data_IF_715330589356
#
_entry.id   IF_715330589356
#
_cell.length_a   1.000
_cell.length_b   1.000
_cell.length_c   1.000
_cell.angle_alpha   90.00
_cell.angle_beta   90.00
_cell.angle_gamma   90.00
#
_symmetry.space_group_name_H-M   'P 1'
#
loop_
_entity.id
_entity.type
_entity.pdbx_description
1 polymer ?
#
# COMPACT_ATOMS: atom_id res chain seq x y z
N UNK A 1 -4.88 -16.37 -5.21
CA UNK A 1 -5.37 -15.05 -4.06
C UNK A 1 -5.25 -13.59 -4.13
N UNK A 2 -3.51 -13.53 -3.75
CA UNK A 2 -2.29 -12.69 -4.14
C UNK A 2 -3.43 -11.33 -5.39
N UNK A 3 -3.10 -12.08 -6.23
CA UNK A 3 -3.89 -10.77 -6.90
C UNK A 3 -4.65 -10.65 -7.22
N UNK A 4 -5.91 -10.91 -6.92
CA UNK A 4 -7.32 -10.79 -6.32
C UNK A 4 -7.44 -9.62 -5.26
N UNK A 5 -6.82 -10.03 -3.99
CA UNK A 5 -5.75 -8.78 -3.07
C UNK A 5 -5.89 -7.55 -3.81
N UNK A 6 -4.84 -7.81 -4.54
CA UNK A 6 -4.54 -6.70 -5.15
C UNK A 6 -5.16 -5.39 -5.81
N UNK A 7 -5.82 -6.13 -7.07
CA UNK A 7 -6.64 -5.79 -7.74
C UNK A 7 -8.42 -5.04 -6.88
N UNK A 8 -8.28 -6.05 -5.66
CA UNK A 8 -9.54 -5.06 -4.91
C UNK A 8 -9.06 -4.13 -3.69
N UNK A 9 -7.64 -3.79 -3.97
CA UNK A 9 -6.91 -3.01 -3.50
C UNK A 9 -6.95 -1.82 -4.72
N UNK A 10 -6.40 -1.95 -5.53
CA UNK A 10 -6.86 -0.78 -6.56
C UNK A 10 -8.55 -0.57 -6.94
N UNK A 11 -9.30 -1.16 -7.01
CA UNK A 11 -11.02 -0.50 -7.25
C UNK A 11 -10.87 0.10 -5.68
N UNK A 12 -10.59 -0.38 -4.68
CA UNK A 12 -10.67 0.78 -3.21
C UNK A 12 -9.77 1.87 -3.25
N UNK A 13 -8.72 1.80 -3.67
CA UNK A 13 -7.90 2.94 -3.97
C UNK A 13 -8.65 4.18 -4.78
N UNK A 14 -9.55 3.73 -5.88
CA UNK A 14 -10.08 4.15 -6.91
C UNK A 14 -11.51 5.09 -6.11
N UNK A 15 -12.35 4.08 -5.54
CA UNK A 15 -13.07 4.40 -4.25
C UNK A 15 -12.34 5.48 -3.53
N UNK A 16 -11.58 5.49 -3.00
CA UNK A 16 -11.07 7.01 -2.07
C UNK A 16 -10.66 8.17 -2.48
N UNK A 17 -10.73 7.76 -4.15
CA UNK A 17 -10.21 8.87 -5.28
C UNK A 17 -11.18 9.68 -5.55
N UNK A 18 -12.17 8.55 -5.72
CA UNK A 18 -13.66 9.46 -5.93
C UNK A 18 -14.50 10.16 -5.03
N UNK A 19 -14.13 9.41 -3.69
CA UNK A 19 -14.84 10.05 -2.68
C UNK A 19 -14.30 11.87 -2.10
N UNK A 20 -12.77 11.82 -2.16
CA UNK A 20 -11.92 12.54 -1.93
C UNK A 20 -12.24 13.74 -2.58
N UNK A 21 -12.47 13.33 -4.39
CA UNK A 21 -12.83 14.19 -4.90
C UNK A 21 -14.37 14.88 -4.78
N UNK A 22 -15.46 14.25 -4.57
CA UNK A 22 -16.52 14.30 -4.69
C UNK A 22 -16.77 15.38 -3.15
N UNK A 23 -16.25 15.11 -1.78
CA UNK A 23 -15.86 15.80 -1.12
C UNK A 23 -15.36 17.20 -1.39
N UNK A 24 -14.04 17.39 -2.22
CA UNK A 24 -13.81 18.37 -2.86
C UNK A 24 -14.27 19.52 -3.40
N UNK A 25 -15.35 18.99 -4.01
CA UNK A 25 -16.42 19.82 -5.05
C UNK A 25 -17.95 20.10 -4.32
N UNK A 26 -18.31 18.91 -3.80
CA UNK A 26 -19.88 18.72 -3.62
C UNK A 26 -19.65 19.18 -1.75
N UNK A 27 -18.68 18.99 -1.27
CA UNK A 27 -18.64 19.54 0.46
C UNK A 27 -18.02 20.58 0.97
N UNK A 28 -17.75 21.27 -0.27
CA UNK A 28 -17.03 22.94 -0.54
C UNK A 28 -15.87 22.80 0.49
N UNK A 29 -15.72 21.77 0.25
CA UNK A 29 -13.72 21.92 0.73
C UNK A 29 -12.87 22.34 0.04
N UNK A 30 -13.18 22.78 -1.21
CA UNK A 30 -12.32 23.71 -2.26
C UNK A 30 -12.22 24.97 -1.66
N UNK A 31 -13.15 25.38 -0.72
CA UNK A 31 -12.54 26.99 0.10
C UNK A 31 -11.84 26.96 1.46
N UNK A 32 -11.99 25.61 1.97
CA UNK A 32 -11.22 25.67 3.33
C UNK A 32 -9.66 25.77 2.90
N UNK A 33 -8.57 26.48 3.27
CA UNK A 33 -7.14 26.75 2.77
C UNK A 33 -6.47 25.53 3.82
N UNK A 34 -5.47 25.06 2.85
CA UNK A 34 -4.98 23.77 3.31
C UNK A 34 -5.62 22.62 3.37
N UNK A 35 -6.69 22.28 3.87
CA UNK A 35 -7.35 21.37 3.85
C UNK A 35 -7.88 20.59 2.22
N UNK A 36 -8.29 21.73 1.36
CA UNK A 36 -8.85 21.48 0.49
C UNK A 36 -7.75 21.01 -0.59
N UNK A 37 -6.34 21.63 -0.67
CA UNK A 37 -5.51 21.22 -1.15
C UNK A 37 -5.14 19.12 -0.85
N UNK A 38 -5.00 19.49 0.39
CA UNK A 38 -4.72 17.87 1.20
C UNK A 38 -5.84 16.80 0.22
N UNK A 39 -7.35 17.64 0.03
CA UNK A 39 -8.03 16.91 -0.46
C UNK A 39 -7.75 16.51 -1.84
N UNK A 40 -7.46 16.92 -2.91
CA UNK A 40 -7.04 16.90 -4.57
C UNK A 40 -5.60 15.91 -4.23
N UNK A 41 -4.58 16.55 -3.17
CA UNK A 41 -3.47 15.13 -3.04
C UNK A 41 -3.72 13.76 -2.73
N UNK A 42 -5.01 13.93 -1.84
CA UNK A 42 -5.33 12.77 -1.54
C UNK A 42 -6.05 11.90 -2.66
N UNK A 43 -7.17 12.14 -3.60
CA UNK A 43 -7.23 12.08 -4.51
C UNK A 43 -6.31 11.77 -5.63
N UNK A 44 -5.44 12.84 -6.12
CA UNK A 44 -3.99 12.29 -7.07
C UNK A 44 -3.35 11.42 -6.70
N UNK A 45 -2.66 10.92 -5.20
CA UNK A 45 -1.89 9.99 -4.43
C UNK A 45 -2.95 8.90 -4.99
N UNK A 46 -4.39 8.78 -4.52
CA UNK A 46 -5.07 7.24 -4.65
C UNK A 46 -5.10 7.20 -6.01
N UNK A 47 -5.16 7.86 -6.88
CA UNK A 47 -4.81 7.48 -7.99
C UNK A 47 -4.11 6.92 -8.93
N UNK A 48 -2.58 7.58 -8.56
CA UNK A 48 -1.63 7.04 -9.19
C UNK A 48 -1.11 6.28 -8.44
N UNK A 49 -1.33 5.87 -6.89
CA UNK A 49 -0.97 4.46 -6.37
C UNK A 49 -1.98 3.33 -7.34
N UNK A 50 -3.34 3.43 -7.05
CA UNK A 50 -4.29 2.57 -8.31
C UNK A 50 -3.64 2.33 -9.08
N UNK A 51 -3.15 2.93 -10.17
CA UNK A 51 -2.22 2.91 -11.09
C UNK A 51 -1.22 2.21 -11.60
N UNK A 52 -0.58 2.72 -10.36
CA UNK A 52 1.04 1.53 -10.16
C UNK A 52 0.60 -0.08 -9.84
N UNK A 53 -0.12 0.17 -8.79
CA UNK A 53 -0.93 -1.15 -8.33
C UNK A 53 -1.04 -1.99 -9.37
N UNK A 54 -2.04 -1.14 -10.23
CA UNK A 54 -2.68 -2.13 -11.73
C UNK A 54 -1.41 -2.45 -12.50
N UNK A 55 -0.72 -1.63 -12.60
CA UNK A 55 0.33 -2.05 -13.85
C UNK A 55 1.36 -2.97 -13.84
N UNK A 56 1.94 -3.07 -14.83
CA UNK A 56 3.13 -3.98 -14.96
C UNK A 56 4.36 -3.59 -14.64
N UNK A 57 4.84 -3.34 -13.21
CA UNK A 57 5.78 -2.23 -12.81
C UNK A 57 7.37 -3.56 -13.11
N UNK A 58 6.86 -4.96 -13.18
CA UNK A 58 7.91 -5.69 -13.54
C UNK A 58 8.41 -6.15 -14.47
N UNK A 59 8.09 -4.63 -15.74
CA UNK A 59 8.30 -5.19 -17.19
C UNK A 59 8.58 -3.57 -16.86
N UNK A 60 8.62 -2.73 -16.14
CA UNK A 60 9.54 -1.37 -16.74
C UNK A 60 11.04 -1.25 -16.66
N UNK A 61 11.82 -0.99 -17.57
CA UNK A 61 12.72 -1.01 -18.34
C UNK A 61 13.55 -0.15 -16.84
N UNK A 62 14.44 -0.23 -15.75
CA UNK A 62 14.93 0.60 -15.03
C UNK A 62 14.32 0.03 -13.43
N UNK A 63 13.69 -0.08 -13.45
CA UNK A 63 12.60 -0.37 -11.87
C UNK A 63 13.86 -1.94 -11.25
N UNK A 64 14.34 -2.62 -12.24
CA UNK A 64 15.29 -3.90 -11.77
C UNK A 64 16.40 -3.90 -11.58
N UNK A 65 16.68 -2.73 -11.87
CA UNK A 65 18.29 -2.12 -11.28
C UNK A 65 18.29 -1.98 -9.84
N UNK A 66 17.44 -1.46 -9.48
CA UNK A 66 17.28 -1.10 -8.11
C UNK A 66 17.48 -2.73 -7.27
N UNK A 67 17.85 -2.53 -6.17
CA UNK A 67 18.07 -3.70 -5.44
C UNK A 67 16.50 -4.49 -4.76
N UNK A 68 16.21 -3.54 -4.30
CA UNK A 68 14.85 -3.58 -2.98
C UNK A 68 13.42 -3.17 -3.83
N UNK A 69 13.59 -2.58 -5.32
CA UNK A 69 12.03 -2.19 -6.40
C UNK A 69 11.78 -3.62 -6.97
N UNK A 70 12.96 -4.13 -7.30
CA UNK A 70 12.91 -5.11 -8.18
C UNK A 70 12.66 -6.38 -7.73
N UNK A 71 12.37 -7.15 -6.95
CA UNK A 71 12.39 -8.11 -6.34
C UNK A 71 10.41 -7.93 -6.05
N UNK A 72 9.86 -6.84 -5.85
CA UNK A 72 8.65 -7.50 -5.39
C UNK A 72 8.26 -5.80 -5.57
N UNK A 73 8.03 -5.03 -6.66
CA UNK A 73 8.00 -3.60 -6.34
C UNK A 73 6.20 -3.34 -6.44
N UNK A 74 5.34 -4.48 -6.44
CA UNK A 74 4.13 -4.19 -5.94
C UNK A 74 3.81 -4.01 -4.45
N UNK A 75 4.82 -4.76 -3.68
CA UNK A 75 4.80 -4.75 -2.60
C UNK A 75 4.99 -3.63 -1.65
N UNK A 76 5.84 -2.71 -2.38
CA UNK A 76 6.35 -1.57 -1.75
C UNK A 76 5.24 -0.19 -2.46
N UNK A 77 5.10 -0.81 -3.77
CA UNK A 77 3.71 0.07 -4.14
C UNK A 77 2.62 0.04 -2.87
N UNK A 78 2.12 -1.04 -2.32
CA UNK A 78 1.26 -1.83 -1.36
C UNK A 78 1.52 -1.32 0.03
N UNK A 79 2.39 -1.06 0.09
CA UNK A 79 3.51 -0.67 1.60
C UNK A 79 2.63 0.97 1.20
N UNK A 80 3.24 1.87 0.30
CA UNK A 80 3.27 2.70 0.43
C UNK A 80 1.58 3.68 0.71
N UNK A 81 0.76 2.41 -0.26
CA UNK A 81 -0.65 2.89 -0.35
C UNK A 81 -1.17 2.72 1.29
N UNK A 82 -0.91 1.75 1.96
CA UNK A 82 -1.34 1.58 3.10
C UNK A 82 -0.71 2.57 4.19
N UNK A 83 0.43 3.27 3.91
CA UNK A 83 0.69 4.94 4.77
C UNK A 83 0.10 5.54 4.35
N UNK A 84 -0.33 5.93 3.27
CA UNK A 84 -1.10 6.72 2.62
C UNK A 84 -2.14 6.54 3.32
N UNK A 85 -3.04 5.59 3.57
CA UNK A 85 -4.55 5.37 3.83
C UNK A 85 -4.47 6.06 5.66
N UNK A 86 -3.32 5.11 6.29
CA UNK A 86 -3.33 5.45 7.60
C UNK A 86 -3.15 6.73 8.18
N UNK A 87 -2.32 8.04 6.81
CA UNK A 87 -1.93 9.09 7.09
C UNK A 87 -3.18 9.60 7.11
N UNK A 88 -4.12 9.62 5.66
CA UNK A 88 -5.66 10.32 5.71
C UNK A 88 -6.59 9.98 6.82
N UNK A 89 -6.40 8.63 7.57
CA UNK A 89 -6.83 8.39 8.42
C UNK A 89 -7.12 9.09 9.71
N UNK A 90 -5.78 8.87 10.37
CA UNK A 90 -5.17 9.83 11.50
C UNK A 90 -5.35 11.50 11.54
N UNK A 91 -5.37 11.70 9.87
CA UNK A 91 -5.52 13.47 9.81
C UNK A 91 -6.81 13.34 9.68
N UNK A 92 -7.88 12.52 10.11
CA UNK A 92 -9.25 12.72 9.97
C UNK A 92 -10.09 12.75 11.11
N UNK A 93 -8.80 11.71 11.98
CA UNK A 93 -9.16 11.44 13.77
C UNK A 93 -8.25 12.82 14.74
N UNK A 94 -7.56 13.09 14.03
CA UNK A 94 -6.75 15.06 14.20
C UNK A 94 -7.86 15.59 14.33
N UNK A 95 -8.34 15.84 13.05
CA UNK A 95 -9.25 16.87 12.62
C UNK A 95 -10.64 16.90 13.46
N UNK A 96 -11.26 15.66 13.84
CA UNK A 96 -12.48 15.06 14.48
C UNK A 96 -12.22 15.79 16.04
N UNK A 97 -10.57 15.46 16.91
CA UNK A 97 -10.48 15.40 18.37
C UNK A 97 -10.33 16.92 18.39
N UNK A 98 -9.30 17.54 17.64
CA UNK A 98 -9.63 19.26 17.36
C UNK A 98 -8.90 19.85 16.20
N UNK A 99 -8.20 20.73 16.03
CA UNK A 99 -8.14 20.95 14.42
C UNK A 99 -6.94 20.93 13.97
N UNK A 100 -7.14 20.17 13.03
CA UNK A 100 -6.10 20.00 11.80
C UNK A 100 -6.06 21.51 10.74
N UNK A 101 -4.91 22.01 11.12
CA UNK A 101 -4.26 23.38 10.32
C UNK A 101 -5.83 24.07 10.46
N UNK A 102 -6.61 24.62 11.69
CA UNK A 102 -7.75 25.19 11.72
C UNK A 102 -8.39 24.56 11.32
N UNK A 103 -8.56 23.24 11.14
CA UNK A 103 -10.21 23.04 10.15
C UNK A 103 -10.67 21.74 11.21
N UNK A 104 -11.83 21.42 11.64
CA UNK A 104 -12.15 20.64 12.34
C UNK A 104 -13.37 20.13 12.21
N UNK A 105 -13.58 19.19 12.09
CA UNK A 105 -14.85 18.06 11.35
C UNK A 105 -15.84 17.32 11.73
N UNK A 106 -16.57 18.19 11.73
CA UNK A 106 -17.98 17.99 12.77
C UNK A 106 -18.92 17.16 12.04
N UNK A 107 -18.73 15.34 12.51
CA UNK A 107 -19.84 14.53 12.87
C UNK A 107 -19.19 13.64 11.07
N UNK A 108 -20.03 12.74 11.40
CA UNK A 108 -20.08 11.13 10.28
C UNK A 108 -21.18 11.44 9.56
N UNK A 109 -20.68 12.03 8.38
CA UNK A 109 -22.03 12.29 6.96
C UNK A 109 -21.42 11.41 6.55
N UNK A 110 -22.47 10.89 5.42
CA UNK A 110 -22.04 9.46 4.99
C UNK A 110 -21.07 9.46 4.07
N UNK A 111 -20.29 10.48 2.96
CA UNK A 111 -19.49 10.73 2.30
C UNK A 111 -17.91 10.48 3.38
N UNK A 112 -17.86 10.61 4.44
CA UNK A 112 -16.99 10.59 5.50
C UNK A 112 -16.61 9.06 6.50
N UNK A 113 -18.04 8.39 5.87
CA UNK A 113 -18.03 6.90 6.91
C UNK A 113 -17.84 6.20 5.62
N UNK A 114 -17.89 6.40 4.40
CA UNK A 114 -17.54 6.08 2.74
C UNK A 114 -16.47 6.05 3.06
N UNK A 115 -15.67 6.74 2.95
CA UNK A 115 -14.06 6.87 2.95
C UNK A 115 -13.27 6.52 4.42
N UNK A 116 -14.28 6.94 5.22
CA UNK A 116 -13.34 6.27 6.25
C UNK A 116 -13.33 4.46 6.22
N UNK A 117 -14.15 3.91 5.85
CA UNK A 117 -14.64 1.88 5.17
C UNK A 117 -13.47 2.05 3.96
N UNK A 118 -13.76 2.73 2.89
CA UNK A 118 -12.76 2.59 1.76
C UNK A 118 -11.09 2.40 2.14
N UNK A 119 -11.06 3.85 3.21
CA UNK A 119 -9.44 3.63 3.84
C UNK A 119 -9.02 2.45 4.77
N UNK A 120 -10.07 2.04 5.47
CA UNK A 120 -9.98 1.04 6.63
C UNK A 120 -9.92 -0.32 5.70
N UNK A 121 -10.67 -0.53 4.25
CA UNK A 121 -10.64 -1.37 3.51
C UNK A 121 -9.11 -1.50 2.97
N UNK A 122 -8.36 -0.51 2.53
CA UNK A 122 -6.89 -0.64 1.64
C UNK A 122 -6.57 -1.03 2.41
N UNK A 123 -6.41 -0.53 3.94
CA UNK A 123 -5.37 -1.06 5.03
C UNK A 123 -5.40 -2.41 5.44
N UNK A 124 -6.91 -3.33 5.50
CA UNK A 124 -6.56 -4.69 5.68
C UNK A 124 -6.72 -5.53 4.62
N UNK A 125 -7.08 -4.94 3.47
CA UNK A 125 -6.88 -5.40 2.14
C UNK A 125 -5.52 -6.10 1.68
N UNK A 126 -4.52 -4.85 1.53
CA UNK A 126 -2.97 -4.61 0.89
C UNK A 126 -2.20 -5.27 1.98
N UNK A 127 -2.68 -5.16 3.42
CA UNK A 127 -1.58 -5.92 4.58
C UNK A 127 -2.04 -7.25 4.69
N UNK A 128 -2.81 -7.26 3.83
CA UNK A 128 -3.61 -9.16 3.62
C UNK A 128 -2.35 -9.72 2.81
N UNK A 129 -2.64 -9.03 1.50
CA UNK A 129 -1.72 -8.84 0.18
C UNK A 129 -0.28 -8.69 0.49
N UNK A 130 0.50 -8.29 1.12
CA UNK A 130 1.94 -8.01 1.81
C UNK A 130 2.32 -9.26 2.30
N UNK A 131 1.58 -9.68 3.69
CA UNK A 131 1.36 -10.89 4.38
C UNK A 131 1.88 -11.88 3.46
N UNK A 132 1.10 -12.43 2.49
CA UNK A 132 0.85 -13.21 1.27
C UNK A 132 2.04 -13.21 0.44
N UNK A 133 2.44 -12.02 -0.19
CA UNK A 133 4.01 -11.63 -0.87
C UNK A 133 4.96 -12.23 -0.03
N UNK A 134 5.21 -12.09 1.57
CA UNK A 134 5.95 -11.86 2.13
C UNK A 134 6.45 -13.54 2.68
N UNK A 135 5.35 -14.37 2.19
CA UNK A 135 5.47 -15.72 2.87
C UNK A 135 6.46 -16.20 1.41
N UNK A 136 5.64 -15.69 0.27
CA UNK A 136 6.20 -16.20 -1.06
C UNK A 136 8.18 -16.13 -1.35
N UNK A 137 8.52 -15.23 -0.37
CA UNK A 137 9.89 -14.19 -0.94
C UNK A 137 10.76 -15.26 0.70
N UNK A 138 10.06 -16.16 1.52
CA UNK A 138 10.73 -16.48 2.15
C UNK A 138 11.46 -17.76 2.05
N UNK A 139 13.08 -18.22 1.80
CA UNK A 139 13.73 -19.30 1.17
C UNK A 139 13.25 -20.55 1.81
N UNK A 140 12.58 -22.10 1.46
CA UNK A 140 12.83 -22.81 2.54
C UNK A 140 13.91 -23.31 3.47
N UNK A 141 13.23 -23.34 4.44
CA UNK A 141 14.26 -23.93 5.82
C UNK A 141 14.94 -25.26 5.50
N UNK A 142 16.02 -25.23 4.78
CA UNK A 142 16.62 -26.26 4.40
C UNK A 142 17.67 -26.27 3.81
N UNK A 143 18.40 -25.36 2.74
CA UNK A 143 18.70 -25.52 1.48
C UNK A 143 20.37 -24.63 1.91
N UNK A 144 20.74 -24.79 3.31
CA UNK A 144 21.71 -23.93 3.65
C UNK A 144 22.41 -25.50 4.61
N UNK A 145 22.53 -26.69 4.53
CA UNK A 145 22.60 -27.65 5.32
C UNK A 145 23.77 -28.77 4.73
N UNK A 146 22.89 -29.02 3.95
CA UNK A 146 23.43 -30.28 3.06
C UNK A 146 24.97 -30.71 2.02
N UNK A 147 25.27 -29.01 1.64
CA UNK A 147 26.64 -29.39 1.11
C UNK A 147 28.21 -29.35 1.41
N UNK A 148 28.34 -29.62 3.12
CA UNK A 148 29.55 -29.51 3.96
C UNK A 148 29.94 -30.71 4.23
N UNK A 149 29.52 -31.83 4.11
CA UNK A 149 29.37 -33.07 4.73
C UNK A 149 29.94 -34.36 3.54
N UNK A 150 29.86 -33.83 2.59
CA UNK A 150 30.50 -34.87 1.31
C UNK A 150 32.27 -34.53 0.37
N UNK A 151 32.48 -33.82 1.43
CA UNK A 151 34.29 -33.35 0.97
C UNK A 151 35.05 -34.41 1.69
N UNK A 152 34.76 -34.99 2.52
CA UNK A 152 35.29 -36.10 3.83
C UNK A 152 35.36 -37.40 3.83
N UNK A 153 35.25 -37.71 2.88
CA UNK A 153 34.93 -39.07 2.56
C UNK A 153 36.10 -39.86 0.96
N UNK A 154 37.24 -39.24 1.32
CA UNK A 154 38.04 -39.73 0.02
C UNK A 154 39.52 -39.96 0.90
N UNK A 155 39.24 -41.23 1.50
CA UNK A 155 40.63 -41.99 1.90
C UNK A 155 41.18 -42.45 1.05
N UNK A 156 42.55 -42.42 0.48
CA UNK A 156 43.11 -43.23 -0.53
C UNK A 156 43.37 -44.39 0.54
N UNK A 157 43.53 -45.52 -0.55
CA UNK A 157 43.75 -46.79 -0.28
C UNK A 157 45.65 -46.80 -0.05
N UNK A 158 46.16 -47.22 1.15
CA UNK A 158 47.53 -47.72 1.58
C UNK A 158 48.07 -48.52 0.19
N UNK A 159 49.06 -48.16 -0.31
CA UNK A 159 50.18 -49.52 -1.15
C UNK A 159 51.57 -48.65 -1.04
#
# INVERSE_FOLDING_TARGET
MSNALRYLGVLLLFGIGAVHLYEYFADHYRVVPVIGVLFVLNFAGAVVLALALAGPLRSLPGLSSVPVVGRAPHALVALGAIVFSLGTLIGLLISEQGALFGFHEYGYRTTVMLALGLESGVVVVLSAFLALEARRLRPPPGAGGSRASRRDQHVPPHR
#
